data_IF_366082500778
#
_entry.id   IF_366082500778
#
_cell.length_a   1.000
_cell.length_b   1.000
_cell.length_c   1.000
_cell.angle_alpha   90.00
_cell.angle_beta   90.00
_cell.angle_gamma   90.00
#
_symmetry.space_group_name_H-M   'P 1'
#
loop_
_entity.id
_entity.type
_entity.pdbx_description
1 polymer ?
#
# COMPACT_ATOMS: atom_id res chain seq x y z
N UNK A 1 60.52 59.83 63.40
CA UNK A 1 59.73 58.83 61.76
C UNK A 1 58.68 58.57 62.24
N UNK A 2 57.50 58.50 60.86
CA UNK A 2 56.90 60.03 60.51
C UNK A 2 55.41 59.41 61.27
N UNK A 3 55.20 60.96 60.38
CA UNK A 3 53.57 61.91 60.29
C UNK A 3 52.39 61.34 60.89
N UNK A 4 51.60 61.67 61.81
CA UNK A 4 50.44 62.70 61.89
C UNK A 4 49.49 62.64 60.80
N UNK A 5 48.07 62.92 60.66
CA UNK A 5 47.57 63.61 61.09
C UNK A 5 46.19 62.97 61.35
N UNK A 6 45.16 63.77 61.61
CA UNK A 6 44.55 64.15 62.58
C UNK A 6 42.82 64.26 62.40
N UNK A 7 41.90 63.56 63.29
CA UNK A 7 40.77 64.01 63.53
C UNK A 7 40.10 65.22 62.83
N UNK A 8 38.70 65.15 62.32
CA UNK A 8 37.72 66.07 62.79
C UNK A 8 36.39 65.46 62.51
N UNK A 9 35.02 65.86 63.09
CA UNK A 9 34.25 65.06 63.80
C UNK A 9 33.12 65.65 63.15
N UNK A 10 31.55 65.84 63.48
CA UNK A 10 30.48 65.17 63.32
C UNK A 10 29.19 65.41 62.57
N UNK A 11 28.45 64.73 62.42
CA UNK A 11 26.96 64.78 62.43
C UNK A 11 25.50 63.61 62.95
N UNK A 12 25.39 63.94 63.84
CA UNK A 12 24.21 63.22 64.08
C UNK A 12 22.75 63.79 63.13
N UNK A 13 21.95 62.63 62.72
CA UNK A 13 20.61 62.72 62.19
C UNK A 13 19.94 63.81 61.64
N UNK A 14 18.59 63.55 60.61
CA UNK A 14 17.47 63.96 61.05
C UNK A 14 16.46 63.21 60.23
N UNK A 15 15.71 62.64 61.21
CA UNK A 15 14.47 62.19 60.81
C UNK A 15 13.63 60.95 59.84
N UNK A 16 13.09 60.50 60.62
CA UNK A 16 11.78 59.48 59.80
C UNK A 16 10.43 60.05 58.88
N UNK A 17 10.60 59.85 57.86
CA UNK A 17 9.31 59.25 57.52
C UNK A 17 8.91 59.53 56.02
N UNK A 18 7.65 58.74 55.44
CA UNK A 18 7.17 57.77 55.12
C UNK A 18 7.31 57.17 54.20
N UNK A 19 7.00 55.48 54.62
CA UNK A 19 6.81 54.19 53.20
C UNK A 19 6.15 54.70 52.21
N UNK A 20 6.22 54.45 51.11
CA UNK A 20 5.11 54.69 49.84
C UNK A 20 5.63 54.19 48.73
N UNK A 21 5.06 52.28 48.29
CA UNK A 21 5.07 51.26 47.71
C UNK A 21 5.74 51.44 46.61
N UNK A 22 6.66 50.32 46.38
CA UNK A 22 7.19 49.99 44.76
C UNK A 22 5.75 49.18 43.65
N UNK A 23 5.86 49.37 43.04
CA UNK A 23 5.00 48.68 41.88
C UNK A 23 5.31 47.41 41.94
N UNK A 24 3.89 47.17 41.43
CA UNK A 24 3.54 45.49 41.25
C UNK A 24 4.62 44.70 40.06
N UNK A 25 5.37 43.81 39.80
CA UNK A 25 6.07 43.47 38.72
C UNK A 25 5.41 42.28 38.75
N UNK A 26 4.45 41.91 38.00
CA UNK A 26 3.64 40.40 37.78
C UNK A 26 4.57 39.65 37.04
N UNK A 27 4.83 38.64 38.03
CA UNK A 27 5.44 36.99 37.70
C UNK A 27 4.62 36.64 36.57
N UNK A 28 4.60 36.45 35.36
CA UNK A 28 4.27 35.36 35.06
C UNK A 28 4.66 34.05 34.59
N UNK A 29 4.07 33.15 35.91
CA UNK A 29 4.28 31.98 35.86
C UNK A 29 3.57 31.49 34.65
N UNK A 30 4.72 30.89 33.46
CA UNK A 30 4.42 30.23 32.48
C UNK A 30 4.62 28.88 33.12
N UNK A 31 3.20 28.41 33.17
CA UNK A 31 2.27 27.16 33.05
C UNK A 31 3.50 26.37 32.17
N UNK A 32 4.46 25.79 32.37
CA UNK A 32 4.93 24.83 31.20
C UNK A 32 3.96 23.29 31.60
N UNK A 33 3.08 23.28 30.36
CA UNK A 33 2.03 22.17 29.88
C UNK A 33 3.67 21.19 30.22
N UNK A 34 3.16 20.32 30.72
CA UNK A 34 3.40 18.90 30.73
C UNK A 34 3.12 18.37 29.71
N UNK A 35 3.91 18.04 29.10
CA UNK A 35 3.49 16.95 27.77
C UNK A 35 2.81 15.72 27.84
N UNK A 36 1.38 15.78 28.19
CA UNK A 36 0.62 14.31 28.58
C UNK A 36 1.13 13.38 27.70
N UNK A 37 1.45 12.48 28.41
CA UNK A 37 2.19 10.73 28.25
C UNK A 37 1.25 10.63 27.22
N UNK A 38 1.98 10.44 25.40
CA UNK A 38 0.85 9.87 24.35
C UNK A 38 0.08 8.31 25.01
N UNK A 39 -1.12 8.85 24.26
CA UNK A 39 -2.11 7.69 24.94
C UNK A 39 -1.25 6.39 23.98
N UNK A 40 -1.27 5.20 25.17
CA UNK A 40 -1.00 4.10 24.19
C UNK A 40 -2.22 3.24 23.61
N UNK A 41 -2.26 2.64 22.88
CA UNK A 41 -3.17 1.96 21.74
C UNK A 41 -2.80 0.38 21.87
N UNK A 42 -3.32 -0.87 22.60
CA UNK A 42 -2.87 -1.98 22.30
C UNK A 42 -3.36 -2.79 21.21
N UNK A 43 -2.38 -3.28 20.05
CA UNK A 43 -2.91 -3.60 19.02
C UNK A 43 -2.45 -5.52 18.87
N UNK A 44 -3.57 -5.76 19.61
CA UNK A 44 -3.53 -7.46 18.86
C UNK A 44 -3.40 -8.06 17.50
N UNK A 45 -2.30 -8.97 17.09
CA UNK A 45 -2.66 -8.68 15.28
C UNK A 45 -1.74 -10.08 15.21
N UNK A 46 -1.35 -10.62 14.07
CA UNK A 46 -0.29 -12.01 13.92
C UNK A 46 0.73 -11.78 13.71
N UNK A 47 1.99 -12.97 14.56
CA UNK A 47 2.92 -13.24 13.95
C UNK A 47 3.50 -12.81 12.70
N UNK A 48 2.45 -13.43 11.38
CA UNK A 48 2.79 -13.60 10.21
C UNK A 48 2.84 -11.71 9.94
N UNK A 49 1.95 -10.84 10.08
CA UNK A 49 1.40 -9.36 10.09
C UNK A 49 2.83 -8.67 10.39
N UNK A 50 3.41 -9.26 11.55
CA UNK A 50 4.51 -8.56 12.33
C UNK A 50 5.85 -9.18 11.53
N UNK A 51 6.22 -10.12 11.38
CA UNK A 51 7.27 -10.70 10.76
C UNK A 51 7.51 -10.22 9.06
N UNK A 52 6.32 -9.87 8.57
CA UNK A 52 6.36 -8.64 6.65
C UNK A 52 6.93 -7.60 7.41
N UNK A 53 7.27 -6.91 8.01
CA UNK A 53 7.68 -5.55 8.58
C UNK A 53 6.20 -4.57 8.04
N UNK A 54 5.37 -4.54 7.32
CA UNK A 54 4.31 -3.63 7.36
C UNK A 54 4.10 -2.88 8.67
N UNK A 55 4.06 -3.32 9.72
CA UNK A 55 2.71 -2.41 10.48
C UNK A 55 4.51 -1.51 10.97
N UNK A 56 5.89 -2.23 11.08
CA UNK A 56 6.89 -1.11 10.90
C UNK A 56 6.62 0.23 10.32
N UNK A 57 6.22 -0.20 9.20
CA UNK A 57 6.22 0.96 8.12
C UNK A 57 5.17 2.31 8.04
N UNK A 58 4.25 0.96 8.47
CA UNK A 58 2.84 2.24 8.50
C UNK A 58 2.37 2.75 9.88
N UNK A 59 2.71 2.32 10.89
CA UNK A 59 2.50 2.99 12.21
C UNK A 59 2.88 3.68 12.59
N UNK A 60 3.98 4.15 12.38
CA UNK A 60 4.92 5.36 12.05
C UNK A 60 4.01 6.64 12.00
N UNK A 61 2.99 6.66 10.65
CA UNK A 61 2.33 7.30 10.33
C UNK A 61 0.64 8.29 11.03
N UNK A 62 0.38 6.92 11.32
CA UNK A 62 -0.72 6.64 12.70
C UNK A 62 -0.38 7.49 13.92
N UNK A 63 0.97 6.90 14.59
CA UNK A 63 1.53 7.76 15.84
C UNK A 63 1.51 9.59 16.03
N UNK A 64 2.35 9.65 14.72
CA UNK A 64 2.39 11.09 14.11
C UNK A 64 1.58 11.68 14.28
N UNK A 65 0.33 11.24 13.36
CA UNK A 65 -0.90 12.16 13.24
C UNK A 65 -1.94 12.48 14.82
N UNK A 66 -1.70 11.48 15.46
CA UNK A 66 -2.19 11.30 16.48
C UNK A 66 -2.07 10.92 18.00
N UNK A 67 -0.95 11.66 18.16
CA UNK A 67 0.20 12.03 19.05
C UNK A 67 0.25 10.33 20.59
N UNK A 68 -0.09 9.54 19.70
CA UNK A 68 -0.29 8.30 20.40
C UNK A 68 0.66 7.29 20.31
N UNK A 69 0.84 6.09 20.82
CA UNK A 69 1.61 4.92 20.65
C UNK A 69 1.39 3.65 20.76
N UNK A 70 1.18 2.60 19.62
CA UNK A 70 0.66 1.53 19.32
C UNK A 70 1.49 0.47 19.90
N UNK A 71 1.48 0.10 20.68
CA UNK A 71 1.78 -1.41 21.19
C UNK A 71 1.81 -2.72 20.36
N UNK A 72 2.34 -3.25 19.54
CA UNK A 72 2.10 -3.96 18.82
C UNK A 72 1.95 -5.81 19.89
N UNK A 73 0.91 -6.67 20.29
CA UNK A 73 1.18 -7.90 20.54
C UNK A 73 0.91 -9.05 19.42
N UNK A 74 2.06 -9.78 18.90
CA UNK A 74 2.18 -10.70 17.66
C UNK A 74 1.82 -11.80 17.97
N UNK A 75 0.82 -12.90 17.91
CA UNK A 75 0.47 -13.81 18.01
C UNK A 75 -0.11 -14.51 17.20
N UNK A 76 -0.74 -15.87 17.29
CA UNK A 76 -1.64 -16.53 16.87
C UNK A 76 -2.40 -15.96 16.41
N UNK A 77 -3.47 -16.36 15.66
CA UNK A 77 -4.67 -15.79 14.95
C UNK A 77 -6.09 -16.14 16.27
N UNK A 78 -5.90 -16.95 16.43
CA UNK A 78 -6.97 -17.96 17.58
C UNK A 78 -6.91 -16.89 19.22
N UNK A 79 -5.23 -16.77 19.65
CA UNK A 79 -5.10 -15.94 20.41
C UNK A 79 -5.12 -14.82 20.44
N UNK A 80 -4.93 -13.77 19.21
CA UNK A 80 -5.36 -12.35 19.14
C UNK A 80 -6.33 -12.23 19.09
N UNK A 81 -7.74 -13.08 18.87
CA UNK A 81 -8.80 -12.81 18.95
C UNK A 81 -9.04 -13.29 20.48
N UNK A 82 -8.34 -13.82 20.85
CA UNK A 82 -8.87 -14.39 22.75
C UNK A 82 -8.68 -13.26 23.47
N UNK A 83 -7.59 -12.51 23.29
CA UNK A 83 -6.62 -11.31 23.61
C UNK A 83 -8.09 -10.23 23.61
N UNK A 84 -8.73 -9.69 22.56
CA UNK A 84 -9.05 -8.88 22.37
C UNK A 84 -10.81 -9.01 22.65
N UNK A 85 -11.25 -10.00 22.83
CA UNK A 85 -12.20 -10.68 23.67
C UNK A 85 -11.72 -11.08 25.33
N UNK A 86 -10.99 -10.75 25.77
CA UNK A 86 -10.76 -10.33 27.10
C UNK A 86 -10.80 -8.85 27.69
N UNK A 87 -10.90 -7.89 26.34
CA UNK A 87 -10.11 -6.91 26.72
C UNK A 87 -8.89 -6.48 26.86
N UNK A 88 -8.30 -7.38 26.82
CA UNK A 88 -6.68 -6.78 26.63
C UNK A 88 -6.06 -6.23 25.72
N UNK A 89 -6.66 -6.07 24.49
CA UNK A 89 -6.18 -5.18 23.19
C UNK A 89 -7.42 -4.03 22.98
N UNK A 90 -7.03 -3.02 22.36
CA UNK A 90 -8.35 -1.99 22.06
C UNK A 90 -8.49 -2.23 20.79
N UNK A 91 -7.64 -2.83 19.67
CA UNK A 91 -8.32 -3.12 18.38
C UNK A 91 -7.60 -4.42 18.25
N UNK A 92 -8.25 -5.67 17.39
CA UNK A 92 -7.58 -6.79 16.28
C UNK A 92 -7.00 -6.45 15.30
N UNK A 93 -6.13 -7.24 14.50
CA UNK A 93 -6.38 -6.80 13.45
C UNK A 93 -5.28 -8.23 12.71
N UNK A 94 -6.64 -9.35 12.38
CA UNK A 94 -5.94 -10.96 11.94
C UNK A 94 -7.16 -11.32 10.58
N UNK A 95 -6.08 -12.37 10.01
CA UNK A 95 -6.75 -12.91 8.94
C UNK A 95 -7.36 -14.16 8.76
N UNK A 96 -8.46 -13.83 9.94
CA UNK A 96 -9.12 -15.05 9.62
C UNK A 96 -11.02 -14.58 9.76
N UNK A 97 -11.16 -14.75 8.10
CA UNK A 97 -12.32 -13.86 8.23
C UNK A 97 -13.55 -14.70 9.12
N UNK A 98 -13.76 -16.12 8.96
CA UNK A 98 -14.61 -16.98 9.93
C UNK A 98 -14.67 -16.93 11.67
N UNK A 99 -13.22 -16.55 12.05
CA UNK A 99 -12.49 -16.28 13.42
C UNK A 99 -13.26 -14.71 13.80
N UNK A 100 -13.10 -13.89 12.65
CA UNK A 100 -13.72 -12.47 12.55
C UNK A 100 -14.89 -12.59 12.74
N UNK A 101 -16.18 -12.92 11.73
CA UNK A 101 -17.37 -13.13 11.91
C UNK A 101 -18.07 -13.55 13.40
N UNK A 102 -17.01 -14.74 13.92
CA UNK A 102 -18.02 -14.88 15.11
C UNK A 102 -17.49 -14.00 16.11
N UNK A 103 -16.38 -13.38 16.15
CA UNK A 103 -16.18 -12.61 17.40
C UNK A 103 -16.88 -11.16 17.11
N UNK A 104 -17.38 -10.82 16.06
CA UNK A 104 -18.33 -9.69 15.82
C UNK A 104 -19.81 -10.40 16.46
N UNK A 105 -20.10 -11.69 16.17
CA UNK A 105 -21.36 -12.59 15.67
C UNK A 105 -21.84 -12.58 18.15
N UNK A 106 -20.69 -13.20 18.38
CA UNK A 106 -20.37 -12.80 20.11
C UNK A 106 -20.53 -11.58 21.05
N UNK A 107 -20.34 -10.53 19.82
CA UNK A 107 -20.18 -9.00 20.12
C UNK A 107 -19.29 -8.47 21.11
N UNK A 108 -18.34 -9.06 20.37
CA UNK A 108 -16.78 -8.58 21.19
C UNK A 108 -16.02 -7.98 20.17
N UNK A 109 -16.64 -7.17 18.95
CA UNK A 109 -17.08 -5.82 18.37
C UNK A 109 -18.31 -5.47 17.69
N UNK A 110 -18.09 -4.54 17.40
CA UNK A 110 -19.69 -4.41 16.80
C UNK A 110 -19.64 -4.38 15.22
N UNK A 111 -18.29 -4.06 14.31
CA UNK A 111 -18.03 -4.44 13.36
C UNK A 111 -17.16 -4.70 12.92
N UNK A 112 -16.72 -5.52 11.67
CA UNK A 112 -15.57 -5.59 11.11
C UNK A 112 -14.79 -5.42 9.95
N UNK A 113 -14.33 -4.82 9.28
CA UNK A 113 -13.75 -3.93 8.36
C UNK A 113 -12.41 -4.47 7.07
N UNK A 114 -12.70 -4.67 6.06
CA UNK A 114 -11.27 -4.78 5.10
C UNK A 114 -10.62 -4.21 5.68
N UNK A 115 -9.68 -4.99 5.56
CA UNK A 115 -8.27 -3.81 5.36
C UNK A 115 -7.45 -3.77 3.92
N UNK A 116 -6.88 -5.01 4.06
CA UNK A 116 -5.87 -6.03 2.75
C UNK A 116 -6.00 -7.36 2.39
N UNK A 117 -5.52 -7.65 1.58
CA UNK A 117 -5.19 -9.38 1.22
C UNK A 117 -4.32 -9.81 1.18
N UNK A 118 -3.62 -10.28 1.45
CA UNK A 118 -2.06 -11.12 0.56
C UNK A 118 -2.55 -12.67 -0.18
N UNK A 119 -1.83 -13.62 -0.58
CA UNK A 119 -1.85 -15.03 -0.92
C UNK A 119 -1.05 -15.71 -0.40
N UNK A 120 -1.81 -17.22 -0.10
CA UNK A 120 -0.91 -18.20 0.18
C UNK A 120 -0.09 -18.38 -0.87
N UNK A 121 0.61 -19.49 -1.20
CA UNK A 121 1.48 -20.00 -2.31
C UNK A 121 2.06 -21.48 -1.62
N UNK A 122 1.57 -22.09 -2.72
CA UNK A 122 2.69 -24.13 -1.83
C UNK A 122 4.17 -23.54 -2.83
N UNK A 123 4.81 -23.70 -1.61
CA UNK A 123 6.53 -23.65 -1.86
C UNK A 123 6.72 -25.63 -2.15
N UNK A 124 7.85 -25.63 -2.27
CA UNK A 124 8.36 -26.85 -2.77
C UNK A 124 9.36 -27.15 -3.12
N UNK A 125 10.32 -27.94 -3.05
CA UNK A 125 11.63 -28.38 -3.66
C UNK A 125 11.44 -27.87 -5.10
N UNK A 126 12.77 -27.72 -5.86
CA UNK A 126 12.76 -27.28 -7.23
C UNK A 126 12.81 -28.13 -7.99
N UNK A 127 13.22 -29.88 -7.76
CA UNK A 127 13.26 -30.71 -8.25
C UNK A 127 11.62 -31.15 -7.99
N UNK A 128 10.62 -31.02 -7.93
CA UNK A 128 9.39 -31.24 -7.24
C UNK A 128 9.08 -32.61 -7.44
N UNK A 129 9.40 -33.27 -6.87
CA UNK A 129 9.11 -34.87 -6.96
C UNK A 129 7.31 -35.26 -6.94
N UNK A 130 6.69 -34.40 -6.54
CA UNK A 130 5.43 -34.54 -6.46
C UNK A 130 4.69 -34.09 -7.52
N UNK A 131 5.82 -32.90 -8.57
CA UNK A 131 5.07 -32.75 -10.47
C UNK A 131 4.04 -31.98 -9.99
N UNK A 132 3.71 -30.85 -8.60
CA UNK A 132 3.07 -29.76 -8.77
C UNK A 132 2.74 -28.61 -9.23
N UNK A 133 4.14 -28.15 -10.03
CA UNK A 133 4.79 -26.70 -10.46
C UNK A 133 3.34 -26.68 -11.73
N UNK A 134 2.82 -25.54 -11.24
CA UNK A 134 2.11 -24.53 -12.50
C UNK A 134 0.63 -25.41 -12.49
N UNK A 135 0.30 -26.56 -11.40
CA UNK A 135 -1.36 -26.40 -10.75
C UNK A 135 -2.09 -25.01 -10.73
N UNK A 136 -3.46 -24.99 -10.99
CA UNK A 136 -3.53 -24.02 -10.71
C UNK A 136 -4.48 -23.67 -9.16
N UNK A 137 -4.86 -25.45 -8.88
CA UNK A 137 -5.52 -25.18 -7.87
C UNK A 137 -4.68 -25.81 -6.20
N UNK A 138 -4.40 -25.75 -5.02
CA UNK A 138 -3.61 -25.63 -4.14
C UNK A 138 -4.13 -27.36 -4.14
N UNK A 139 -5.53 -27.39 -3.55
CA UNK A 139 -5.73 -29.00 -3.36
C UNK A 139 -5.53 -30.05 -4.02
N UNK A 140 -5.43 -29.69 -5.35
CA UNK A 140 -5.02 -30.78 -6.58
C UNK A 140 -3.39 -30.89 -6.43
N UNK A 141 -2.52 -29.48 -6.10
CA UNK A 141 -1.34 -29.94 -5.91
C UNK A 141 -1.03 -30.70 -4.34
N UNK A 142 -2.08 -30.76 -3.12
CA UNK A 142 -1.93 -31.26 -2.00
C UNK A 142 -2.30 -32.85 -1.98
N UNK A 143 -2.89 -32.95 -3.02
CA UNK A 143 -3.39 -34.14 -3.66
C UNK A 143 -2.09 -35.68 -4.04
N UNK A 144 -1.98 -34.60 -4.90
CA UNK A 144 -0.76 -35.10 -5.45
C UNK A 144 0.68 -35.29 -4.52
N UNK A 145 1.19 -34.17 -3.67
CA UNK A 145 1.96 -34.31 -2.65
C UNK A 145 1.57 -35.83 -1.74
N UNK A 146 0.44 -35.62 -1.29
CA UNK A 146 0.00 -37.27 -0.13
C UNK A 146 0.34 -38.25 -1.10
N UNK A 147 -0.39 -38.19 -2.41
CA UNK A 147 -0.48 -39.45 -3.04
C UNK A 147 1.22 -39.99 -3.23
N UNK A 148 2.25 -39.05 -3.71
CA UNK A 148 3.24 -39.47 -3.87
C UNK A 148 4.36 -39.62 -2.60
N UNK A 149 3.73 -39.39 -1.20
CA UNK A 149 4.28 -39.41 0.11
C UNK A 149 5.85 -38.68 0.17
N UNK A 150 5.31 -37.61 -0.07
CA UNK A 150 6.48 -36.16 -0.08
C UNK A 150 6.44 -35.41 1.10
N UNK A 151 7.32 -35.23 1.38
CA UNK A 151 7.62 -34.67 2.27
C UNK A 151 6.36 -33.21 2.52
N UNK A 152 5.88 -33.03 3.69
CA UNK A 152 5.02 -31.81 3.87
C UNK A 152 5.43 -30.96 5.12
N UNK A 153 5.68 -29.91 5.26
CA UNK A 153 5.89 -29.21 6.64
C UNK A 153 4.70 -28.16 7.07
N UNK A 154 4.01 -28.67 8.09
CA UNK A 154 3.12 -28.00 8.58
C UNK A 154 3.46 -27.42 9.85
N UNK A 155 2.93 -26.01 9.67
CA UNK A 155 3.58 -25.04 10.70
C UNK A 155 3.13 -25.51 12.44
N UNK A 156 1.98 -25.92 12.43
CA UNK A 156 1.29 -26.55 13.55
C UNK A 156 1.19 -25.79 14.24
N UNK A 157 0.81 -24.27 14.57
CA UNK A 157 0.72 -24.02 15.53
C UNK A 157 -0.44 -22.82 15.56
N UNK A 158 -1.06 -23.66 15.20
CA UNK A 158 -2.76 -23.10 15.25
C UNK A 158 -3.02 -21.76 14.86
N UNK A 159 -1.98 -21.32 14.01
CA UNK A 159 -2.07 -20.13 13.22
C UNK A 159 -3.28 -19.91 11.87
N UNK A 160 -3.68 -18.87 11.72
CA UNK A 160 -4.56 -18.66 10.31
C UNK A 160 -3.62 -19.79 8.91
N UNK A 161 -2.49 -19.19 8.35
CA UNK A 161 -1.98 -20.66 8.13
C UNK A 161 -2.09 -22.17 8.18
N UNK A 162 -2.19 -22.14 9.23
CA UNK A 162 -2.29 -23.52 9.69
C UNK A 162 -3.76 -24.23 9.52
N UNK A 163 -4.54 -23.37 9.97
CA UNK A 163 -5.77 -23.13 9.68
C UNK A 163 -5.96 -23.54 8.02
N UNK A 164 -5.47 -22.88 7.38
CA UNK A 164 -5.67 -22.44 6.22
C UNK A 164 -5.61 -24.00 5.69
N UNK A 165 -4.26 -24.41 6.15
CA UNK A 165 -3.17 -25.50 5.57
C UNK A 165 -4.14 -26.75 6.00
N UNK A 166 -4.96 -26.65 6.99
CA UNK A 166 -5.63 -28.00 7.65
C UNK A 166 -7.04 -28.22 6.55
N UNK A 167 -7.45 -26.65 6.35
CA UNK A 167 -9.07 -26.57 5.43
C UNK A 167 -8.53 -27.22 4.39
N UNK A 168 -7.29 -26.89 3.31
CA UNK A 168 -7.27 -27.27 2.62
C UNK A 168 -7.09 -28.91 2.57
N UNK A 169 -6.46 -29.54 3.31
CA UNK A 169 -6.43 -31.00 3.50
C UNK A 169 -8.04 -31.81 3.75
N UNK A 170 -8.69 -30.96 4.67
CA UNK A 170 -10.15 -31.41 4.85
C UNK A 170 -10.67 -31.23 3.70
N UNK A 171 -10.43 -30.33 2.71
CA UNK A 171 -11.69 -30.32 1.30
C UNK A 171 -11.57 -31.57 0.38
N UNK A 172 -10.05 -32.46 0.63
CA UNK A 172 -10.07 -33.99 -0.23
C UNK A 172 -9.87 -34.73 0.67
N UNK A 173 -10.37 -34.16 2.03
CA UNK A 173 -11.14 -35.55 2.58
C UNK A 173 -9.50 -36.49 3.46
N UNK A 174 -8.80 -35.87 3.22
CA UNK A 174 -6.90 -36.34 4.37
C UNK A 174 -7.17 -35.38 5.50
N UNK A 175 -7.19 -36.39 6.65
CA UNK A 175 -6.83 -35.49 8.10
C UNK A 175 -5.23 -36.01 8.14
N UNK A 176 -4.60 -34.95 7.83
CA UNK A 176 -3.17 -34.97 8.22
C UNK A 176 -2.73 -35.59 9.90
N UNK A 177 -2.20 -36.94 10.55
CA UNK A 177 -1.55 -37.22 11.75
C UNK A 177 -0.24 -37.17 11.91
N UNK A 178 -0.06 -37.69 13.12
CA UNK A 178 0.89 -38.14 13.52
C UNK A 178 1.89 -39.18 12.84
N UNK A 179 0.47 -40.25 12.25
CA UNK A 179 1.57 -41.74 11.80
C UNK A 179 1.42 -41.64 10.38
N UNK A 180 1.33 -40.14 9.52
CA UNK A 180 1.94 -40.02 8.21
C UNK A 180 3.27 -39.93 8.22
N UNK A 181 4.18 -40.39 7.98
CA UNK A 181 5.48 -40.38 7.82
C UNK A 181 5.74 -38.99 7.19
N UNK A 182 5.13 -38.88 6.09
CA UNK A 182 4.82 -37.88 5.08
C UNK A 182 4.99 -36.46 6.14
N UNK A 183 4.03 -35.78 6.95
CA UNK A 183 3.50 -34.77 7.32
C UNK A 183 4.09 -34.44 8.63
N UNK A 184 4.91 -33.56 8.90
CA UNK A 184 5.92 -32.84 9.71
C UNK A 184 5.09 -31.38 10.22
N UNK A 185 4.52 -32.02 11.40
CA UNK A 185 3.93 -30.69 12.12
C UNK A 185 4.94 -30.46 13.11
N UNK A 186 5.51 -29.20 12.97
CA UNK A 186 6.85 -28.42 13.50
C UNK A 186 6.51 -27.62 14.60
N UNK A 187 5.08 -26.85 15.23
CA UNK A 187 4.65 -26.28 16.13
C UNK A 187 5.62 -24.66 16.36
N UNK A 188 6.05 -24.40 15.05
CA UNK A 188 6.75 -23.01 14.58
C UNK A 188 6.23 -22.31 13.41
N UNK A 189 6.57 -20.68 13.97
CA UNK A 189 6.44 -19.86 12.79
C UNK A 189 6.70 -20.07 11.52
N UNK A 190 6.32 -19.15 10.38
CA UNK A 190 6.19 -19.09 9.72
C UNK A 190 7.65 -19.47 9.07
N UNK A 191 8.79 -18.39 9.49
CA UNK A 191 10.19 -18.40 8.86
C UNK A 191 10.98 -19.56 8.92
N UNK A 192 10.58 -20.48 10.59
CA UNK A 192 11.23 -21.55 11.06
C UNK A 192 10.61 -22.63 10.29
N UNK A 193 9.66 -22.62 9.87
CA UNK A 193 8.58 -23.56 9.12
C UNK A 193 9.01 -23.74 7.06
N UNK A 194 9.53 -22.47 6.82
CA UNK A 194 10.54 -22.50 5.54
C UNK A 194 11.97 -22.67 5.45
N UNK A 195 12.70 -22.40 6.73
CA UNK A 195 13.83 -23.06 7.22
C UNK A 195 13.69 -24.29 6.83
N UNK A 196 12.90 -25.09 7.51
CA UNK A 196 12.32 -26.43 7.92
C UNK A 196 12.40 -27.05 6.50
N UNK A 197 11.43 -26.27 6.16
CA UNK A 197 10.72 -27.24 4.31
C UNK A 197 11.67 -27.00 3.20
N UNK A 198 13.46 -25.92 3.74
CA UNK A 198 14.35 -26.10 2.76
C UNK A 198 15.35 -27.20 3.19
N UNK A 199 15.53 -27.15 3.85
CA UNK A 199 16.85 -28.42 4.49
C UNK A 199 15.70 -29.66 4.58
N UNK A 200 14.64 -29.81 4.60
CA UNK A 200 13.97 -30.86 4.77
C UNK A 200 13.40 -31.65 3.01
N UNK A 201 13.85 -30.40 2.75
CA UNK A 201 13.44 -30.40 0.89
C UNK A 201 11.73 -30.96 0.74
N UNK A 202 10.90 -30.48 1.55
CA UNK A 202 9.80 -30.03 1.57
C UNK A 202 8.97 -29.79 1.04
N UNK A 203 7.47 -30.40 0.79
CA UNK A 203 6.43 -28.94 0.10
C UNK A 203 5.82 -27.98 1.67
N UNK A 204 5.29 -27.18 1.53
CA UNK A 204 4.86 -25.98 2.36
C UNK A 204 3.45 -25.05 2.16
N UNK A 205 2.65 -24.86 2.62
CA UNK A 205 1.62 -23.76 2.48
C UNK A 205 2.24 -22.41 3.34
N UNK A 206 2.81 -21.48 2.41
CA UNK A 206 3.12 -19.86 2.59
C UNK A 206 2.63 -19.13 2.58
N UNK A 207 2.59 -18.02 2.93
CA UNK A 207 2.50 -16.45 2.81
C UNK A 207 3.13 -16.16 2.26
N UNK A 208 2.56 -15.25 0.62
CA UNK A 208 3.88 -14.73 -0.14
C UNK A 208 4.85 -13.90 0.21
N UNK A 209 4.23 -13.09 1.43
CA UNK A 209 5.40 -12.22 1.93
C UNK A 209 6.52 -12.60 2.65
N UNK A 210 6.29 -13.79 3.75
CA UNK A 210 7.35 -13.84 4.39
C UNK A 210 8.35 -14.68 3.42
N UNK A 211 7.64 -15.81 2.83
CA UNK A 211 8.50 -16.38 1.29
C UNK A 211 9.45 -15.51 0.89
N UNK A 212 8.84 -14.30 0.16
CA UNK A 212 9.69 -13.13 -0.51
C UNK A 212 11.15 -12.96 0.54
N UNK A 213 10.44 -12.28 1.85
CA UNK A 213 11.42 -11.73 2.21
C UNK A 213 12.64 -12.64 2.80
N UNK A 214 11.97 -14.10 2.69
CA UNK A 214 13.03 -15.27 3.21
C UNK A 214 14.14 -15.98 2.00
N UNK A 215 13.70 -15.67 0.13
CA UNK A 215 14.01 -16.15 -0.74
C UNK A 215 15.26 -16.39 -0.79
N UNK A 216 16.11 -15.57 -0.25
CA UNK A 216 17.47 -15.73 -0.40
C UNK A 216 18.50 -16.57 0.58
N UNK A 217 17.63 -16.86 1.56
CA UNK A 217 17.93 -18.28 2.53
C UNK A 217 17.20 -19.12 2.30
N UNK A 218 16.33 -19.60 1.27
CA UNK A 218 15.73 -20.69 1.12
C UNK A 218 15.70 -21.43 -0.44
N UNK A 219 17.48 -21.35 -0.86
CA UNK A 219 17.80 -21.67 -2.14
C UNK A 219 17.41 -23.50 -2.62
N UNK A 220 16.92 -24.14 -2.10
CA UNK A 220 16.06 -25.25 -2.40
C UNK A 220 14.70 -25.26 -2.69
N UNK A 221 13.94 -24.34 -2.49
CA UNK A 221 12.06 -23.94 -2.85
C UNK A 221 12.13 -22.71 -3.40
N UNK A 222 10.97 -23.50 -4.30
CA UNK A 222 10.62 -22.44 -5.51
C UNK A 222 8.80 -22.09 -5.13
N UNK A 223 8.22 -21.42 -5.33
CA UNK A 223 6.92 -21.42 -5.65
C UNK A 223 6.63 -22.14 -7.09
N UNK A 224 5.52 -23.27 -6.43
CA UNK A 224 4.95 -23.90 -7.24
C UNK A 224 3.80 -23.99 -7.67
N UNK A 225 2.88 -23.44 -7.08
CA UNK A 225 1.65 -23.38 -7.05
C UNK A 225 1.26 -21.49 -6.37
N UNK A 226 0.42 -20.77 -6.95
CA UNK A 226 -0.11 -19.40 -7.16
C UNK A 226 0.65 -18.36 -7.88
N UNK A 227 1.84 -18.92 -8.87
CA UNK A 227 2.29 -18.20 -9.43
C UNK A 227 3.54 -16.82 -8.78
N UNK A 228 4.10 -16.02 -9.77
CA UNK A 228 5.49 -15.35 -8.98
C UNK A 228 4.52 -14.22 -8.48
N UNK A 229 3.39 -13.72 -8.34
CA UNK A 229 2.51 -12.68 -8.26
C UNK A 229 1.08 -12.99 -8.07
N UNK A 230 0.45 -12.19 -7.19
CA UNK A 230 -0.97 -12.13 -6.79
C UNK A 230 -1.95 -12.10 -8.79
N UNK A 231 -1.48 -11.67 -9.65
CA UNK A 231 -2.05 -11.90 -10.74
C UNK A 231 -2.61 -13.49 -11.35
N UNK A 232 -1.31 -13.75 -11.01
CA UNK A 232 -0.73 -15.16 -11.40
C UNK A 232 -1.46 -16.52 -10.67
N UNK A 233 -2.15 -15.82 -9.78
CA UNK A 233 -2.61 -17.28 -8.68
C UNK A 233 -4.09 -17.47 -8.79
N UNK A 234 -4.16 -18.41 -9.38
CA UNK A 234 -5.73 -18.60 -9.72
C UNK A 234 -6.46 -19.31 -9.19
N UNK A 235 -6.32 -19.76 -7.88
CA UNK A 235 -6.87 -20.38 -7.06
C UNK A 235 -6.76 -19.51 -6.03
N UNK A 236 -8.21 -19.05 -5.97
CA UNK A 236 -8.96 -17.36 -5.19
C UNK A 236 -9.52 -18.47 -3.80
N UNK A 237 -8.94 -19.35 -3.30
CA UNK A 237 -9.45 -19.96 -2.17
C UNK A 237 -7.97 -19.29 -1.53
N UNK A 238 -6.86 -19.36 -1.75
CA UNK A 238 -6.01 -18.94 -1.91
C UNK A 238 -5.77 -17.64 -0.91
N UNK A 239 -6.58 -16.45 -1.24
CA UNK A 239 -6.37 -15.66 -0.37
C UNK A 239 -6.73 -15.60 0.85
N UNK A 240 -5.80 -14.27 1.09
CA UNK A 240 -5.95 -14.50 3.07
C UNK A 240 -6.29 -12.87 3.09
N UNK A 241 -7.37 -12.62 3.20
CA UNK A 241 -8.19 -11.41 3.51
C UNK A 241 -7.74 -10.91 4.88
N UNK A 242 -7.44 -9.87 5.31
CA UNK A 242 -7.06 -8.79 6.80
C UNK A 242 -8.44 -7.87 7.08
N UNK A 243 -8.86 -8.92 8.34
CA UNK A 243 -10.01 -7.70 8.96
C UNK A 243 -9.30 -6.71 10.36
N UNK A 244 -9.56 -5.87 10.45
CA UNK A 244 -9.57 -4.69 11.56
C UNK A 244 -10.63 -4.41 12.45
N UNK A 245 -11.05 -4.89 13.61
CA UNK A 245 -12.07 -5.10 14.34
C UNK A 245 -11.51 -3.77 15.68
N UNK A 246 -12.73 -3.50 15.96
CA UNK A 246 -12.21 -2.49 17.54
C UNK A 246 -12.90 -3.15 18.17
N UNK A 247 -12.14 -3.53 19.62
CA UNK A 247 -13.15 -4.32 20.53
C UNK A 247 -13.86 -3.52 21.55
N UNK A 248 -15.34 -4.00 21.58
CA UNK A 248 -16.57 -3.25 22.30
C UNK A 248 -16.65 -2.51 23.22
N UNK A 249 -16.18 -1.04 23.85
CA UNK A 249 -16.26 -1.15 24.69
C UNK A 249 -17.42 -1.26 25.75
N UNK A 250 -18.65 -1.51 24.88
CA UNK A 250 -19.77 -2.44 26.25
C UNK A 250 -19.45 -3.13 27.28
N UNK A 251 -18.21 -4.21 26.59
CA UNK A 251 -18.22 -5.21 27.07
C UNK A 251 -17.26 -5.31 28.01
N UNK A 252 -16.11 -4.20 27.63
CA UNK A 252 -14.95 -3.80 27.93
C UNK A 252 -14.50 -1.96 28.47
N UNK A 253 -15.13 -1.36 29.31
CA UNK A 253 -15.18 0.26 29.59
C UNK A 253 -13.63 0.52 29.39
N UNK A 254 -12.41 -0.28 30.30
CA UNK A 254 -11.19 0.42 29.99
C UNK A 254 -10.55 0.19 28.36
N UNK A 255 -11.04 -0.50 27.66
CA UNK A 255 -10.74 -0.26 25.97
C UNK A 255 -10.54 1.31 25.64
N UNK A 256 -9.55 1.83 24.87
CA UNK A 256 -9.43 3.05 24.27
C UNK A 256 -10.29 3.30 23.22
N UNK A 257 -11.81 3.18 23.17
CA UNK A 257 -12.32 3.23 22.05
C UNK A 257 -12.08 4.26 20.87
N UNK A 258 -12.43 5.80 21.38
CA UNK A 258 -12.12 6.75 20.74
C UNK A 258 -10.73 6.78 19.72
N UNK A 259 -9.63 5.60 20.19
CA UNK A 259 -8.32 5.80 19.68
C UNK A 259 -8.05 4.97 19.00
N UNK A 260 -8.79 3.58 19.29
CA UNK A 260 -9.21 2.28 18.63
C UNK A 260 -10.16 2.83 17.28
N UNK A 261 -10.86 3.78 17.08
CA UNK A 261 -12.18 3.90 16.07
C UNK A 261 -11.04 4.94 15.09
N UNK A 262 -10.48 5.86 16.06
CA UNK A 262 -9.30 6.77 14.75
C UNK A 262 -8.44 5.91 13.93
N UNK A 263 -7.42 4.37 15.17
CA UNK A 263 -7.14 4.02 14.33
C UNK A 263 -7.77 3.13 13.01
N UNK A 264 -8.70 1.90 13.48
CA UNK A 264 -9.55 1.49 12.48
C UNK A 264 -9.69 2.54 11.10
N UNK A 265 -10.21 3.93 11.23
CA UNK A 265 -10.41 4.77 10.27
C UNK A 265 -9.51 5.28 9.68
N UNK A 266 -7.88 5.15 10.51
CA UNK A 266 -7.00 5.58 9.92
C UNK A 266 -6.42 4.75 8.85
N UNK A 267 -6.44 3.19 9.39
CA UNK A 267 -6.65 2.08 8.68
C UNK A 267 -7.16 1.63 7.19
N UNK A 268 -8.37 2.09 7.26
CA UNK A 268 -9.25 1.79 6.29
C UNK A 268 -9.08 2.85 5.46
N UNK A 269 -8.77 4.16 5.80
CA UNK A 269 -8.42 5.30 4.76
C UNK A 269 -7.49 4.98 3.48
N UNK A 270 -8.47 6.04 2.10
CA UNK A 270 -7.35 5.92 0.99
C UNK A 270 -5.70 6.40 0.88
N UNK A 271 -5.39 7.01 1.71
CA UNK A 271 -3.86 7.43 2.13
C UNK A 271 -3.25 6.33 2.58
N UNK A 272 -3.59 5.83 3.95
CA UNK A 272 -2.68 4.58 4.17
C UNK A 272 -3.05 3.58 3.64
N UNK A 273 -4.34 3.13 2.61
CA UNK A 273 -4.55 2.05 1.86
C UNK A 273 -3.19 2.21 0.90
N UNK A 274 -3.19 3.82 0.18
CA UNK A 274 -1.89 3.58 -0.99
C UNK A 274 -0.58 3.04 -0.16
N UNK A 275 -0.25 3.68 0.58
CA UNK A 275 1.04 3.27 1.88
C UNK A 275 0.98 1.91 1.74
N UNK A 276 0.02 0.73 2.08
CA UNK A 276 -0.02 -0.56 1.73
C UNK A 276 0.17 -1.09 0.47
N UNK A 277 -0.20 -0.50 -0.18
CA UNK A 277 -0.35 -0.82 -1.46
C UNK A 277 0.66 -0.51 -2.08
N UNK A 278 1.74 0.35 -1.75
CA UNK A 278 3.43 0.56 -1.93
C UNK A 278 4.25 0.20 -1.45
N UNK A 279 3.66 -0.60 -0.28
CA UNK A 279 4.64 -1.15 0.84
C UNK A 279 5.13 -3.09 0.08
N UNK A 280 6.77 -2.76 -0.11
CA UNK A 280 7.51 -4.15 -0.90
C UNK A 280 7.84 -3.72 -2.35
N UNK A 281 7.28 -2.35 -2.82
CA UNK A 281 7.81 -2.75 -4.57
C UNK A 281 9.20 -2.66 -4.91
N UNK A 282 9.68 -1.69 -3.90
CA UNK A 282 11.07 -1.41 -4.22
C UNK A 282 11.90 -2.28 -4.49
N UNK A 283 11.35 -2.88 -3.17
CA UNK A 283 11.80 -4.79 -2.64
C UNK A 283 12.28 -5.86 -3.48
N UNK A 284 11.24 -5.87 -3.80
CA UNK A 284 10.58 -7.25 -4.03
C UNK A 284 9.94 -7.29 -5.60
N UNK A 285 9.42 -6.09 -6.40
CA UNK A 285 9.00 -5.76 -7.74
C UNK A 285 7.57 -6.04 -7.46
N UNK A 286 7.01 -6.34 -6.47
CA UNK A 286 5.65 -6.17 -6.31
C UNK A 286 5.06 -5.98 -5.00
N UNK A 287 4.05 -5.30 -4.67
CA UNK A 287 3.30 -4.89 -3.37
C UNK A 287 3.10 -6.39 -2.69
N UNK A 288 3.43 -6.51 -1.40
CA UNK A 288 3.67 -7.26 -0.46
C UNK A 288 1.59 -7.64 0.46
N UNK A 289 0.89 -6.46 0.05
CA UNK A 289 -0.27 -6.69 0.63
C UNK A 289 -0.95 -5.78 -0.30
N UNK A 290 -2.45 -6.37 -0.86
CA UNK A 290 -3.24 -5.47 -1.67
C UNK A 290 -4.41 -4.80 -0.72
N UNK A 291 -4.37 -3.54 -1.25
CA UNK A 291 -5.65 -2.79 -0.70
C UNK A 291 -7.23 -3.24 -0.74
N UNK A 292 -8.01 -3.29 0.39
CA UNK A 292 -8.93 -3.39 0.08
C UNK A 292 -10.19 -3.06 0.68
N UNK A 293 -10.02 -2.23 1.48
CA UNK A 293 -10.66 -1.14 2.14
C UNK A 293 -12.20 -0.48 1.09
N UNK A 294 -13.19 -0.62 1.73
CA UNK A 294 -14.48 -0.10 1.35
C UNK A 294 -14.33 1.14 0.43
N UNK A 295 -13.66 2.24 1.31
CA UNK A 295 -13.36 3.85 0.80
C UNK A 295 -12.01 3.60 0.13
N UNK A 296 -11.25 2.99 -0.26
CA UNK A 296 -10.29 2.66 -1.39
C UNK A 296 -10.69 2.13 -2.59
N UNK A 297 -11.60 0.98 -2.40
CA UNK A 297 -12.47 0.61 -3.61
C UNK A 297 -12.90 1.33 -4.32
N UNK A 298 -13.75 1.80 -3.30
CA UNK A 298 -14.79 3.29 -3.77
C UNK A 298 -14.00 4.26 -4.52
N UNK A 299 -12.83 4.82 -4.11
CA UNK A 299 -12.24 5.94 -4.44
C UNK A 299 -11.70 5.74 -5.92
N UNK A 300 -11.09 3.95 -6.09
CA UNK A 300 -10.46 3.58 -7.22
C UNK A 300 -11.63 2.91 -8.13
N UNK A 301 -12.49 3.11 -8.23
CA UNK A 301 -14.16 3.17 -8.71
C UNK A 301 -14.69 4.82 -9.38
N UNK A 302 -14.42 5.68 -8.36
CA UNK A 302 -14.45 6.76 -8.44
C UNK A 302 -14.08 8.06 -9.15
N UNK A 303 -12.90 7.58 -9.41
CA UNK A 303 -11.50 7.51 -10.59
C UNK A 303 -12.01 7.29 -11.76
N UNK A 304 -12.26 8.37 -12.36
CA UNK A 304 -12.78 7.57 -14.42
C UNK A 304 -11.76 6.57 -14.54
N UNK A 305 -13.05 5.38 -14.72
CA UNK A 305 -11.85 4.29 -15.79
C UNK A 305 -11.07 4.51 -16.30
N UNK A 306 -10.06 4.53 -16.02
CA UNK A 306 -8.23 4.45 -17.24
C UNK A 306 -7.42 4.17 -16.46
N UNK A 307 -7.82 2.87 -15.77
CA UNK A 307 -6.85 2.04 -14.74
C UNK A 307 -6.94 0.55 -15.43
N UNK A 308 -7.15 0.08 -17.07
CA UNK A 308 -6.08 -0.66 -16.96
C UNK A 308 -4.95 -0.56 -17.52
N UNK A 309 -4.09 -1.15 -16.28
CA UNK A 309 -2.57 -1.51 -16.80
C UNK A 309 -2.19 -2.05 -18.20
N UNK A 310 -2.14 -1.58 -19.04
CA UNK A 310 -1.55 -1.33 -20.43
C UNK A 310 -0.63 -0.20 -20.14
N UNK A 311 1.10 -0.10 -20.58
CA UNK A 311 1.85 0.93 -20.37
C UNK A 311 1.56 2.59 -20.76
N UNK A 312 1.71 3.24 -20.10
CA UNK A 312 1.05 4.67 -20.52
C UNK A 312 2.15 4.70 -22.03
N UNK A 313 0.81 5.20 -22.92
CA UNK A 313 1.18 5.02 -24.28
C UNK A 313 1.14 6.25 -24.64
N UNK A 314 0.41 7.81 -23.75
CA UNK A 314 0.51 9.22 -24.55
C UNK A 314 0.63 9.62 -23.16
N UNK A 315 1.05 10.87 -22.54
CA UNK A 315 1.19 11.52 -21.75
C UNK A 315 1.32 12.76 -22.00
N UNK A 316 0.48 13.90 -21.32
CA UNK A 316 0.83 15.18 -21.15
C UNK A 316 1.18 15.56 -19.69
N UNK A 317 2.75 16.12 -20.06
CA UNK A 317 3.35 16.54 -18.74
C UNK A 317 3.93 18.32 -19.24
N UNK A 318 4.66 18.47 -17.80
CA UNK A 318 5.47 19.75 -17.72
C UNK A 318 4.77 21.03 -17.22
N UNK A 319 4.34 21.95 -17.76
CA UNK A 319 4.13 23.47 -17.26
C UNK A 319 2.62 23.02 -16.96
N UNK A 320 1.62 22.10 -16.51
CA UNK A 320 0.49 21.96 -16.89
C UNK A 320 -0.03 21.74 -15.01
N UNK A 321 -1.36 22.29 -14.62
CA UNK A 321 -1.74 21.60 -13.35
C UNK A 321 -2.04 20.42 -12.60
N UNK A 322 -2.32 19.11 -13.50
CA UNK A 322 -1.57 17.97 -13.31
C UNK A 322 -1.09 16.77 -14.57
N UNK A 323 0.11 16.67 -14.25
CA UNK A 323 0.32 15.71 -15.50
C UNK A 323 -0.58 14.29 -15.69
N UNK A 324 -0.97 14.21 -16.64
CA UNK A 324 -1.70 12.67 -17.47
C UNK A 324 -1.14 11.47 -18.21
N UNK A 325 -1.66 10.51 -17.79
CA UNK A 325 -0.85 9.67 -18.54
C UNK A 325 -1.91 8.49 -19.17
N UNK A 326 -2.38 8.06 -20.37
CA UNK A 326 -3.10 7.55 -20.55
C UNK A 326 -2.64 5.89 -21.46
N UNK A 327 -3.12 4.65 -20.66
CA UNK A 327 -2.92 3.80 -21.92
C UNK A 327 -3.88 3.93 -23.16
N UNK A 328 -3.37 3.23 -24.35
CA UNK A 328 -3.61 3.52 -25.54
C UNK A 328 -5.53 3.03 -25.91
N UNK A 329 -5.63 2.35 -25.51
CA UNK A 329 -7.29 1.51 -25.27
C UNK A 329 -8.13 3.13 -24.86
N UNK A 330 -7.59 3.53 -23.88
CA UNK A 330 -8.12 4.83 -22.88
C UNK A 330 -8.21 6.64 -23.80
N UNK A 331 -6.91 6.32 -24.67
CA UNK A 331 -7.24 7.34 -25.18
C UNK A 331 -8.02 6.82 -26.98
N UNK A 332 -7.86 5.76 -27.05
CA UNK A 332 -9.39 5.43 -28.24
C UNK A 332 -10.72 5.37 -27.88
N UNK A 333 -10.80 5.28 -26.46
CA UNK A 333 -12.39 5.51 -25.91
C UNK A 333 -12.83 7.03 -25.37
N UNK A 334 -11.54 8.10 -26.01
CA UNK A 334 -12.57 9.35 -25.82
C UNK A 334 -13.30 10.09 -26.78
N UNK A 335 -13.72 10.97 -26.61
CA UNK A 335 -14.38 11.71 -27.67
C UNK A 335 -13.68 12.06 -29.22
N UNK A 336 -14.16 11.26 -30.21
CA UNK A 336 -12.78 11.64 -31.85
C UNK A 336 -13.55 12.61 -32.63
N UNK A 337 -12.87 13.18 -33.09
CA UNK A 337 -13.15 13.59 -34.57
C UNK A 337 -12.46 12.95 -36.08
N UNK A 338 -12.83 13.10 -37.01
CA UNK A 338 -12.22 12.59 -38.21
C UNK A 338 -11.59 13.73 -38.62
N UNK A 339 -10.60 13.74 -39.44
CA UNK A 339 -9.69 14.71 -39.79
C UNK A 339 -8.72 14.07 -41.53
N UNK A 340 -9.18 15.18 -42.32
CA UNK A 340 -9.22 15.05 -43.73
C UNK A 340 -7.26 15.69 -43.51
N UNK A 341 -6.38 14.93 -43.80
CA UNK A 341 -4.86 15.76 -44.54
C UNK A 341 -4.23 15.06 -45.78
N UNK A 342 -3.28 15.87 -46.06
CA UNK A 342 -3.22 15.75 -47.42
C UNK A 342 -1.72 15.73 -47.25
N UNK A 343 -1.07 14.95 -47.71
CA UNK A 343 0.35 14.79 -47.12
C UNK A 343 1.59 14.60 -48.05
N UNK A 344 2.57 15.10 -48.21
CA UNK A 344 3.55 15.66 -49.18
C UNK A 344 3.71 15.47 -50.69
N UNK A 345 3.29 13.88 -50.45
CA UNK A 345 2.67 13.09 -51.72
C UNK A 345 1.66 13.47 -52.55
N UNK A 346 0.97 14.22 -51.96
CA UNK A 346 -0.54 14.83 -52.59
C UNK A 346 -1.72 13.56 -52.16
N UNK A 347 -1.61 12.93 -51.47
CA UNK A 347 -2.26 11.63 -51.01
C UNK A 347 -2.88 12.37 -49.63
N UNK A 348 -4.17 12.63 -49.90
CA UNK A 348 -5.47 12.61 -48.93
C UNK A 348 -5.68 11.79 -48.20
N UNK A 349 -5.90 11.02 -46.86
CA UNK A 349 -6.48 10.43 -45.87
C UNK A 349 -7.20 10.98 -44.60
N UNK A 350 -8.36 10.04 -44.35
CA UNK A 350 -8.95 10.54 -43.24
C UNK A 350 -8.39 10.14 -42.03
N UNK A 351 -8.09 10.34 -40.64
CA UNK A 351 -7.45 10.58 -39.98
C UNK A 351 -8.75 10.19 -38.30
N UNK A 352 -8.71 9.60 -37.84
CA UNK A 352 -9.56 9.08 -36.34
C UNK A 352 -8.70 9.38 -35.19
N UNK A 353 -8.94 10.60 -34.34
CA UNK A 353 -8.26 11.04 -33.04
C UNK A 353 -8.63 11.65 -32.28
N UNK A 354 -8.21 12.14 -31.07
CA UNK A 354 -8.78 12.58 -30.17
C UNK A 354 -8.29 14.00 -30.16
N UNK A 355 -9.07 14.71 -30.30
CA UNK A 355 -8.21 16.92 -30.32
C UNK A 355 -7.29 17.01 -29.19
N UNK A 356 -6.28 17.24 -29.81
CA UNK A 356 -5.02 17.99 -28.69
C UNK A 356 -5.61 18.92 -27.64
N UNK A 357 -6.37 19.56 -27.86
CA UNK A 357 -6.79 20.42 -26.99
C UNK A 357 -8.14 20.32 -25.52
N UNK A 358 -8.81 19.14 -26.04
CA UNK A 358 -9.31 18.42 -25.13
C UNK A 358 -8.33 17.70 -24.10
N UNK A 359 -7.12 16.78 -24.94
CA UNK A 359 -6.17 16.27 -23.94
C UNK A 359 -5.64 17.22 -23.18
N UNK A 360 -4.99 18.68 -23.49
CA UNK A 360 -4.33 19.78 -22.82
C UNK A 360 -5.30 20.10 -22.03
N UNK A 361 -6.79 20.27 -22.10
CA UNK A 361 -7.97 21.12 -21.03
C UNK A 361 -8.01 19.61 -19.70
N UNK A 362 -7.21 18.59 -20.48
CA UNK A 362 -7.29 17.73 -18.88
C UNK A 362 -6.56 17.72 -18.14
N UNK A 363 -4.98 18.58 -18.62
CA UNK A 363 -4.04 18.65 -17.77
C UNK A 363 -3.81 20.00 -17.07
N UNK A 364 -5.01 20.97 -17.81
CA UNK A 364 -4.56 22.06 -17.23
C UNK A 364 -3.70 23.16 -17.29
N UNK A 365 -3.08 23.54 -18.43
CA UNK A 365 -1.96 24.09 -18.78
C UNK A 365 -1.66 25.35 -18.16
N UNK A 366 -0.58 25.51 -17.46
CA UNK A 366 -0.19 26.84 -16.79
C UNK A 366 -0.55 27.99 -17.54
N UNK A 367 -1.04 29.28 -17.04
CA UNK A 367 -1.27 30.64 -17.44
C UNK A 367 -0.07 31.07 -18.49
N UNK A 368 1.28 30.44 -17.67
CA UNK A 368 2.62 31.83 -18.51
C UNK A 368 3.41 30.14 -19.06
N UNK A 369 2.72 29.00 -19.82
CA UNK A 369 2.98 28.12 -20.91
C UNK A 369 2.91 29.40 -21.92
N UNK A 370 3.79 28.52 -23.03
CA UNK A 370 4.04 29.50 -24.22
C UNK A 370 4.30 28.14 -25.54
N UNK A 371 4.60 27.41 -25.19
CA UNK A 371 4.58 26.11 -26.41
C UNK A 371 4.56 24.72 -25.39
N UNK A 372 4.43 23.89 -26.49
CA UNK A 372 4.05 22.86 -26.55
C UNK A 372 4.98 21.89 -27.16
N UNK A 373 5.91 20.67 -27.25
CA UNK A 373 6.62 19.78 -27.40
C UNK A 373 5.99 18.29 -27.57
N UNK A 374 6.11 18.05 -28.55
CA UNK A 374 5.85 16.92 -28.79
C UNK A 374 6.74 15.54 -29.13
N UNK A 375 6.78 14.26 -28.49
CA UNK A 375 8.28 13.92 -28.04
C UNK A 375 7.29 12.46 -28.53
N UNK A 376 8.19 11.76 -29.60
CA UNK A 376 8.12 10.32 -30.10
C UNK A 376 8.41 9.56 -29.54
N UNK A 377 8.25 8.12 -30.11
CA UNK A 377 9.08 6.86 -29.22
C UNK A 377 10.08 6.90 -29.77
N UNK A 378 10.53 7.05 -30.90
CA UNK A 378 12.13 7.31 -31.69
C UNK A 378 12.76 8.36 -30.94
N UNK A 379 12.49 9.22 -29.99
CA UNK A 379 13.38 10.44 -29.93
C UNK A 379 13.49 11.75 -30.46
N UNK A 380 12.69 11.21 -31.37
CA UNK A 380 11.85 12.93 -32.73
C UNK A 380 11.06 13.67 -31.25
N UNK A 381 11.28 14.81 -32.08
CA UNK A 381 10.83 15.74 -31.19
C UNK A 381 10.48 17.51 -32.02
N UNK A 382 9.57 17.80 -31.70
CA UNK A 382 8.67 18.85 -32.58
C UNK A 382 7.93 20.02 -31.26
N UNK A 383 8.33 21.65 -31.70
CA UNK A 383 7.97 22.52 -30.35
C UNK A 383 6.63 23.05 -31.45
N UNK A 384 5.59 23.51 -31.14
CA UNK A 384 4.60 24.34 -31.68
C UNK A 384 4.44 25.51 -30.32
N UNK A 385 3.88 26.65 -30.91
CA UNK A 385 3.14 27.14 -30.13
C UNK A 385 1.61 27.11 -29.55
N UNK A 386 1.62 26.98 -27.99
CA UNK A 386 0.65 26.28 -26.96
C UNK A 386 -0.92 27.15 -27.42
N UNK A 387 -0.50 28.39 -27.70
CA UNK A 387 -1.77 29.08 -28.05
C UNK A 387 -2.48 28.81 -29.40
N UNK A 388 -1.58 28.58 -30.76
CA UNK A 388 -2.30 27.99 -31.83
C UNK A 388 -2.86 26.52 -32.00
N UNK A 389 -2.17 25.44 -31.15
CA UNK A 389 -2.81 24.60 -31.03
C UNK A 389 -4.27 24.23 -30.29
N UNK A 390 -4.08 25.12 -29.48
CA UNK A 390 -5.26 25.34 -28.11
C UNK A 390 -6.16 25.73 -29.30
N UNK A 391 -6.06 26.99 -30.09
CA UNK A 391 -6.95 27.13 -30.98
C UNK A 391 -7.49 26.70 -32.04
N UNK A 392 -6.99 25.36 -32.96
CA UNK A 392 -6.76 24.48 -33.42
C UNK A 392 -8.34 23.40 -33.57
N UNK A 393 -9.52 23.66 -33.92
CA UNK A 393 -10.20 22.73 -34.27
C UNK A 393 -10.43 21.00 -34.51
N UNK A 394 -8.98 20.93 -35.77
CA UNK A 394 -8.88 20.25 -36.04
C UNK A 394 -7.57 19.62 -35.76
N UNK A 395 -6.85 19.92 -34.63
CA UNK A 395 -5.53 19.07 -34.10
C UNK A 395 -6.23 18.07 -33.62
N UNK A 396 -5.57 16.79 -34.50
CA UNK A 396 -5.50 15.45 -33.46
C UNK A 396 -4.91 15.10 -32.83
N UNK A 397 -4.14 14.28 -31.97
CA UNK A 397 -3.65 12.57 -31.93
C UNK A 397 -4.69 11.32 -32.31
N UNK A 398 -3.97 11.70 -33.71
CA UNK A 398 -4.64 10.51 -34.42
C UNK A 398 -4.43 8.89 -34.17
N UNK A 399 -5.07 7.75 -34.73
CA UNK A 399 -4.84 6.52 -34.13
C UNK A 399 -4.28 5.64 -35.22
N UNK A 400 -3.16 4.86 -35.16
CA UNK A 400 -2.56 3.76 -36.05
C UNK A 400 -3.03 2.87 -35.97
N UNK A 401 -2.70 1.98 -37.00
CA UNK A 401 -3.56 0.89 -37.46
C UNK A 401 -2.46 -0.13 -36.80
N UNK A 402 -1.29 0.17 -36.65
CA UNK A 402 -0.06 -1.19 -35.63
C UNK A 402 -0.05 -0.56 -34.49
N UNK A 403 -1.02 0.57 -33.93
CA UNK A 403 -0.61 0.74 -32.55
C UNK A 403 0.20 1.74 -32.33
N UNK A 404 -0.29 2.60 -30.85
CA UNK A 404 0.51 3.80 -30.55
C UNK A 404 -0.38 4.79 -31.76
N UNK A 405 0.17 6.49 -31.59
CA UNK A 405 -0.23 7.61 -31.88
C UNK A 405 0.52 8.35 -33.51
N UNK A 406 -0.17 9.42 -33.77
CA UNK A 406 0.62 10.44 -34.77
C UNK A 406 -0.34 11.60 -34.43
N UNK A 407 0.60 12.49 -34.50
CA UNK A 407 -0.43 14.02 -34.20
C UNK A 407 -0.75 14.24 -35.91
N UNK A 408 -1.84 14.69 -36.22
CA UNK A 408 -2.79 15.16 -37.15
C UNK A 408 -2.83 16.72 -37.15
N UNK A 409 -1.83 18.01 -37.74
CA UNK A 409 -2.08 19.09 -37.39
C UNK A 409 -2.06 20.25 -39.03
N UNK A 410 -3.29 19.95 -39.27
CA UNK A 410 -3.20 20.38 -40.84
C UNK A 410 -3.01 21.72 -41.42
N UNK A 411 -3.05 22.56 -40.81
CA UNK A 411 -2.84 24.03 -40.59
C UNK A 411 -1.16 24.32 -39.84
N UNK A 412 -0.33 23.46 -39.50
CA UNK A 412 1.05 23.33 -38.54
C UNK A 412 1.84 22.91 -40.19
N UNK A 413 3.43 23.22 -39.48
CA UNK A 413 4.37 22.83 -40.61
C UNK A 413 4.24 21.35 -40.55
N UNK A 414 5.06 20.94 -41.47
CA UNK A 414 4.89 19.80 -41.98
C UNK A 414 5.58 18.85 -40.96
N UNK A 415 6.69 19.39 -39.72
CA UNK A 415 7.55 19.07 -38.79
C UNK A 415 6.71 18.29 -37.68
N UNK A 416 5.85 18.92 -37.77
CA UNK A 416 4.74 18.92 -36.81
C UNK A 416 3.51 17.52 -36.83
N UNK A 417 4.01 17.05 -38.03
CA UNK A 417 3.16 15.50 -37.88
C UNK A 417 3.92 14.00 -37.81
N UNK A 418 3.93 13.79 -36.00
CA UNK A 418 4.96 12.95 -35.49
C UNK A 418 4.38 12.42 -35.28
N UNK A 419 5.16 11.05 -35.78
CA UNK A 419 5.03 10.25 -35.98
C UNK A 419 5.25 8.87 -34.67
N UNK A 420 4.22 8.30 -33.78
CA UNK A 420 4.91 7.87 -32.66
C UNK A 420 4.84 8.55 -31.77
N UNK A 421 3.92 9.90 -31.58
CA UNK A 421 3.83 10.24 -30.25
C UNK A 421 3.46 9.94 -28.92
N UNK A 422 4.41 10.36 -27.94
CA UNK A 422 3.97 9.26 -26.80
C UNK A 422 3.81 10.27 -25.92
N UNK A 423 4.22 11.57 -25.59
CA UNK A 423 4.49 12.69 -25.17
C UNK A 423 3.97 13.83 -25.75
N UNK A 424 3.57 14.65 -24.94
CA UNK A 424 2.69 16.29 -24.96
C UNK A 424 3.57 16.98 -24.24
N UNK A 425 4.59 17.87 -24.47
CA UNK A 425 5.23 18.47 -22.86
C UNK A 425 4.79 19.97 -23.17
N UNK A 426 4.42 20.14 -21.80
CA UNK A 426 3.82 21.86 -22.00
C UNK A 426 5.15 22.46 -21.67
N UNK A 427 5.30 23.23 -22.04
CA UNK A 427 6.84 24.61 -21.60
C UNK A 427 6.17 26.04 -21.20
#
# INVERSE_FOLDING_TARGET
>A
MPAQAPAQAPAQAPAAQPTAVPQAAAESTAVLAAAAEPIRLILATTTSTADSGLLDFILPDFEGKNGAKVDVVAVGTGQALEIGAKGDADVVLVHSRKGEDQFVADGNAKERFDVMFNDYIVVGPTEDPAKVKGMELAKEAFGAIADSGSAFVSRGDKSGTNTKELSIWSSIQITPTAELAWYNNIGQGMGDTLLFANEKQGYTLADRGTYLAMRDKLPALDILVGGQNLAENKDKALLNPYGVLAVNPEKHPAVKAEMAARFVDWLISVETQEMIGGYGVEQFGQPLFYPSSAAFLAAQQAQPTGEAQGAVALKVTGKVGAEQGWAEADVRAMKTLEVQYTNSKGETATYTGVLVSELLALAAPAADATALELVADDGYSAEAPLSDVLACADCIVAFRDGGGFTTVLPNFAKNLQVKGVVEIKVK
#
